data_IF_820776991000
#
_entry.id   IF_820776991000
#
_cell.length_a   1.000
_cell.length_b   1.000
_cell.length_c   1.000
_cell.angle_alpha   90.00
_cell.angle_beta   90.00
_cell.angle_gamma   90.00
#
_symmetry.space_group_name_H-M   'P 1'
#
loop_
_entity.id
_entity.type
_entity.pdbx_description
1 polymer ?
#
# COMPACT_ATOMS: atom_id res chain seq x y z
N UNK A 1 5.27 15.82 6.31
CA UNK A 1 6.32 16.13 4.98
C UNK A 1 6.71 15.72 4.36
N UNK A 2 8.21 14.67 4.38
CA UNK A 2 8.48 14.03 2.87
C UNK A 2 7.63 13.31 2.23
N UNK A 3 6.75 12.63 2.75
CA UNK A 3 6.01 11.65 2.25
C UNK A 3 5.28 12.74 0.84
N UNK A 4 4.68 13.66 1.57
CA UNK A 4 3.75 14.53 0.58
C UNK A 4 4.78 15.42 -0.40
N UNK A 5 5.91 15.87 -0.15
CA UNK A 5 6.81 16.07 -1.14
C UNK A 5 7.18 14.90 -2.31
N UNK A 6 7.27 13.71 -1.70
CA UNK A 6 7.54 12.41 -2.91
C UNK A 6 6.36 12.34 -3.68
N UNK A 7 5.18 12.38 -3.03
CA UNK A 7 3.93 12.00 -3.62
C UNK A 7 3.66 13.20 -4.82
N UNK A 8 4.18 14.36 -4.63
CA UNK A 8 4.39 15.92 -5.38
C UNK A 8 5.04 15.29 -6.77
N UNK A 9 6.55 14.65 -6.18
CA UNK A 9 7.18 14.86 -7.45
C UNK A 9 7.44 13.53 -8.20
N UNK A 10 6.59 12.59 -7.86
CA UNK A 10 5.50 11.47 -8.53
C UNK A 10 4.70 11.84 -9.59
N UNK A 11 3.38 12.58 -8.78
CA UNK A 11 2.59 14.08 -9.47
C UNK A 11 2.99 14.26 -10.74
N UNK A 12 4.26 15.48 -10.89
CA UNK A 12 4.91 15.89 -11.51
C UNK A 12 5.65 15.35 -13.06
N UNK A 13 6.39 14.18 -12.46
CA UNK A 13 6.78 13.18 -13.57
C UNK A 13 5.54 12.46 -14.11
N UNK A 14 4.48 11.77 -13.46
CA UNK A 14 3.49 10.95 -14.15
C UNK A 14 2.35 12.26 -15.03
N UNK A 15 2.04 13.61 -14.86
CA UNK A 15 1.75 14.89 -16.00
C UNK A 15 2.90 14.94 -17.33
N UNK A 16 3.88 14.82 -16.61
CA UNK A 16 5.28 15.13 -17.18
C UNK A 16 5.17 14.39 -18.67
N UNK A 17 5.08 12.73 -18.17
CA UNK A 17 4.98 11.77 -18.97
C UNK A 17 4.07 12.02 -19.74
N UNK A 18 2.28 12.21 -19.63
CA UNK A 18 1.08 12.10 -20.32
C UNK A 18 1.67 13.44 -21.23
N UNK A 19 2.08 14.43 -20.93
CA UNK A 19 2.54 15.55 -21.83
C UNK A 19 3.26 14.79 -22.99
N UNK A 20 4.12 14.40 -22.86
CA UNK A 20 5.65 13.85 -23.81
C UNK A 20 4.55 12.92 -24.84
N UNK A 21 3.52 12.07 -24.01
CA UNK A 21 2.48 11.00 -24.78
C UNK A 21 2.11 11.79 -26.05
N UNK A 22 0.96 12.33 -25.61
CA UNK A 22 0.06 13.25 -26.03
C UNK A 22 0.98 14.53 -27.01
N UNK A 23 1.89 14.84 -27.04
CA UNK A 23 2.69 15.66 -27.78
C UNK A 23 3.68 14.76 -28.84
N UNK A 24 3.50 13.75 -28.42
CA UNK A 24 4.18 12.95 -29.56
C UNK A 24 3.19 12.31 -30.26
N UNK A 25 2.35 11.98 -29.81
CA UNK A 25 0.94 11.85 -30.66
C UNK A 25 0.76 12.43 -31.95
N UNK A 26 0.88 14.05 -31.17
CA UNK A 26 0.61 15.18 -31.99
C UNK A 26 2.00 16.05 -33.18
N UNK A 27 3.03 15.84 -32.68
CA UNK A 27 3.82 16.50 -33.01
C UNK A 27 5.21 15.27 -33.20
N UNK A 28 5.16 14.20 -33.18
CA UNK A 28 6.07 12.69 -33.55
C UNK A 28 7.33 13.32 -32.70
N UNK A 29 8.47 13.37 -33.40
CA UNK A 29 9.49 13.34 -32.43
C UNK A 29 10.12 15.13 -32.24
N UNK A 30 9.21 15.66 -32.97
CA UNK A 30 9.35 17.73 -32.46
C UNK A 30 9.49 17.59 -31.24
N UNK A 31 8.50 16.77 -30.56
CA UNK A 31 8.19 17.19 -28.90
C UNK A 31 9.31 16.98 -27.81
N UNK A 32 10.70 16.13 -28.30
CA UNK A 32 11.69 16.43 -27.92
C UNK A 32 13.15 17.69 -27.75
N UNK A 33 12.34 18.56 -26.93
CA UNK A 33 13.77 19.36 -27.19
C UNK A 33 14.63 19.02 -26.71
N UNK A 34 15.74 19.80 -27.54
CA UNK A 34 16.87 19.44 -27.71
C UNK A 34 17.89 19.28 -26.41
N UNK A 35 17.62 19.87 -25.53
CA UNK A 35 18.03 20.52 -24.33
C UNK A 35 17.96 18.91 -23.22
N UNK A 36 16.74 18.84 -23.51
CA UNK A 36 16.50 17.22 -22.61
C UNK A 36 15.71 15.82 -23.26
N UNK A 37 16.35 16.34 -24.80
CA UNK A 37 15.61 14.96 -25.42
C UNK A 37 16.10 13.49 -24.63
N UNK A 38 17.61 13.82 -24.20
CA UNK A 38 17.64 12.25 -23.13
C UNK A 38 16.60 11.99 -22.10
N UNK A 39 16.39 12.87 -21.44
CA UNK A 39 15.51 13.02 -20.32
C UNK A 39 13.80 12.56 -20.38
N UNK A 40 13.64 13.20 -21.37
CA UNK A 40 12.44 13.02 -21.79
C UNK A 40 12.38 11.37 -22.94
N UNK A 41 13.06 11.25 -23.56
CA UNK A 41 13.08 9.96 -23.77
C UNK A 41 13.24 8.66 -22.60
N UNK A 42 14.17 9.20 -21.95
CA UNK A 42 14.30 8.48 -20.28
C UNK A 42 13.07 7.99 -19.85
N UNK A 43 12.34 8.86 -19.52
CA UNK A 43 10.98 9.00 -18.56
C UNK A 43 9.59 8.17 -20.00
N UNK A 44 9.89 8.84 -20.96
CA UNK A 44 8.60 7.62 -21.72
C UNK A 44 8.83 6.51 -22.06
N UNK A 45 10.32 6.05 -22.17
CA UNK A 45 10.78 4.46 -22.06
C UNK A 45 10.32 4.31 -20.56
N UNK A 46 10.45 4.65 -19.49
CA UNK A 46 10.14 4.24 -17.90
C UNK A 46 8.28 4.19 -18.58
N UNK A 47 7.73 5.19 -18.48
CA UNK A 47 6.24 5.18 -18.24
C UNK A 47 5.37 4.54 -19.02
N UNK A 48 6.30 4.02 -20.53
CA UNK A 48 6.17 2.97 -21.27
C UNK A 48 5.65 1.60 -20.67
N UNK A 49 7.01 1.43 -20.11
CA UNK A 49 7.39 -0.12 -19.51
C UNK A 49 6.05 -0.17 -18.03
N UNK A 50 5.66 0.91 -17.28
CA UNK A 50 4.77 0.71 -16.25
C UNK A 50 3.31 0.79 -16.66
N UNK A 51 2.96 1.10 -18.14
CA UNK A 51 1.83 0.50 -18.28
C UNK A 51 1.39 -0.53 -18.68
N UNK A 52 2.44 -1.27 -19.13
CA UNK A 52 2.79 -2.80 -19.49
C UNK A 52 2.83 -3.44 -18.31
N UNK A 53 3.39 -3.06 -17.41
CA UNK A 53 3.58 -3.55 -15.82
C UNK A 53 2.12 -3.76 -15.40
N UNK A 54 1.76 -2.68 -14.93
CA UNK A 54 0.55 -2.48 -14.40
C UNK A 54 -1.14 -3.46 -15.21
N UNK A 55 -0.54 -3.50 -16.02
CA UNK A 55 -1.76 -4.51 -16.90
C UNK A 55 -1.30 -5.37 -16.64
N UNK A 56 -0.36 -6.43 -16.28
CA UNK A 56 0.03 -7.68 -16.10
C UNK A 56 0.00 -7.59 -14.35
N UNK A 57 0.43 -7.31 -14.15
CA UNK A 57 0.22 -6.93 -12.21
C UNK A 57 -0.68 -7.78 -11.84
N UNK A 58 -0.48 -9.09 -10.96
CA UNK A 58 -1.73 -9.74 -9.95
C UNK A 58 -1.44 -8.95 -9.09
N UNK A 59 -2.85 -8.98 -8.25
CA UNK A 59 -3.78 -8.21 -7.23
C UNK A 59 -2.74 -8.80 -6.14
N UNK A 60 -1.88 -8.38 -5.46
CA UNK A 60 -1.61 -8.30 -3.92
C UNK A 60 -1.96 -8.69 -3.03
N UNK A 61 -2.43 -9.73 -2.30
CA UNK A 61 -3.67 -9.67 -1.10
C UNK A 61 -3.00 -9.18 0.01
N UNK A 62 -3.09 -8.25 0.94
CA UNK A 62 -2.45 -7.67 2.04
C UNK A 62 -3.24 -8.44 2.67
N UNK A 63 -3.60 -9.81 2.67
CA UNK A 63 -4.21 -10.12 3.63
C UNK A 63 -3.31 -11.53 4.35
N UNK A 64 -3.36 -12.04 5.77
CA UNK A 64 -2.81 -12.91 6.71
C UNK A 64 -3.60 -13.45 7.32
N UNK A 65 -3.90 -15.17 7.06
CA UNK A 65 -4.62 -16.21 8.57
C UNK A 65 -3.78 -16.21 9.32
N UNK A 66 -4.04 -15.69 10.60
CA UNK A 66 -4.00 -15.60 11.73
C UNK A 66 -3.90 -17.59 12.35
N UNK A 67 -5.16 -17.97 12.15
CA UNK A 67 -5.87 -19.73 12.69
C UNK A 67 -6.63 -19.75 11.49
N UNK A 68 -5.59 -21.27 11.79
CA UNK A 68 -6.59 -22.12 10.04
C UNK A 68 -7.17 -22.96 11.21
N UNK A 69 -7.73 -23.10 11.99
CA UNK A 69 -8.87 -23.73 12.71
C UNK A 69 -9.84 -23.15 13.51
N UNK A 70 -10.70 -22.87 12.83
CA UNK A 70 -11.39 -22.43 13.77
C UNK A 70 -12.83 -22.83 12.60
N UNK A 71 -13.76 -22.65 13.46
CA UNK A 71 -15.67 -23.11 13.16
C UNK A 71 -16.19 -21.97 12.32
N UNK A 72 -16.13 -22.25 11.06
CA UNK A 72 -16.81 -21.34 10.27
C UNK A 72 -18.27 -20.86 10.47
N UNK A 73 -18.95 -21.59 10.78
CA UNK A 73 -20.44 -21.39 11.67
C UNK A 73 -20.52 -20.38 12.56
N UNK A 74 -19.43 -19.98 13.45
CA UNK A 74 -19.41 -18.96 14.79
C UNK A 74 -19.49 -17.60 13.78
N UNK A 75 -20.25 -17.05 14.52
CA UNK A 75 -20.10 -15.61 14.33
C UNK A 75 -18.37 -14.97 14.44
N UNK A 76 -18.61 -13.65 13.89
CA UNK A 76 -17.64 -13.06 12.89
C UNK A 76 -17.45 -11.78 13.97
N UNK A 77 -16.39 -11.26 14.20
CA UNK A 77 -16.28 -9.46 14.23
C UNK A 77 -14.92 -9.46 13.85
N UNK A 78 -15.04 -7.98 13.37
CA UNK A 78 -14.44 -7.04 11.89
C UNK A 78 -14.17 -6.00 13.33
N UNK A 79 -12.71 -5.60 14.16
CA UNK A 79 -12.50 -4.36 14.62
C UNK A 79 -11.43 -4.02 13.53
N UNK A 80 -11.43 -2.72 13.46
CA UNK A 80 -10.53 -1.50 12.49
C UNK A 80 -9.61 -0.95 13.40
N UNK A 81 -8.48 -0.83 13.34
CA UNK A 81 -7.61 -0.50 13.22
C UNK A 81 -6.64 0.95 12.69
N UNK A 82 -6.75 1.80 13.14
CA UNK A 82 -5.84 2.76 12.09
C UNK A 82 -4.10 2.67 12.76
N UNK A 83 -3.26 2.09 11.74
CA UNK A 83 -1.67 1.66 12.27
C UNK A 83 -1.04 2.94 11.89
N UNK A 84 -1.17 3.86 10.94
CA UNK A 84 -0.45 5.38 11.27
C UNK A 84 -1.59 6.27 10.38
N UNK A 85 -1.47 7.64 10.52
CA UNK A 85 -2.54 8.87 10.34
C UNK A 85 -1.40 9.71 9.59
N UNK A 86 -1.16 9.98 8.55
CA UNK A 86 -0.64 11.38 8.28
C UNK A 86 -0.94 12.30 6.85
N UNK A 87 -0.62 13.35 7.03
CA UNK A 87 -1.16 14.34 5.68
C UNK A 87 -1.34 13.63 4.23
N UNK A 88 -0.41 12.22 4.16
CA UNK A 88 -0.24 12.05 2.91
C UNK A 88 -1.45 10.60 2.58
N UNK A 89 -0.90 9.91 3.35
CA UNK A 89 -2.09 8.43 3.90
C UNK A 89 -1.66 7.93 4.61
N UNK A 90 -2.66 7.50 4.92
CA UNK A 90 -3.40 6.43 5.94
C UNK A 90 -3.11 5.37 6.18
N UNK A 91 -2.59 4.31 7.14
CA UNK A 91 -2.32 2.51 6.95
C UNK A 91 -3.49 2.23 8.20
N UNK A 92 -4.55 1.18 7.58
CA UNK A 92 -5.25 0.49 7.92
C UNK A 92 -4.95 -0.14 8.09
N UNK A 93 -5.71 -1.49 9.18
CA UNK A 93 -5.75 -2.77 9.71
C UNK A 93 -6.97 -3.42 10.21
N UNK A 94 -7.80 -4.21 9.37
CA UNK A 94 -8.97 -5.34 9.64
C UNK A 94 -8.52 -6.62 10.23
N UNK A 95 -9.12 -6.59 11.73
CA UNK A 95 -8.69 -7.61 12.60
C UNK A 95 -10.20 -8.78 12.58
N UNK A 96 -10.23 -9.87 12.08
CA UNK A 96 -11.61 -10.48 11.43
C UNK A 96 -11.39 -11.28 13.04
N UNK A 97 -12.49 -11.92 13.80
CA UNK A 97 -12.22 -12.85 14.94
C UNK A 97 -13.39 -13.82 15.05
N UNK A 98 -13.58 -14.95 15.20
CA UNK A 98 -14.19 -16.27 15.27
C UNK A 98 -14.75 -16.14 17.30
N UNK A 99 -15.89 -15.97 17.18
CA UNK A 99 -16.47 -15.57 18.48
C UNK A 99 -16.65 -17.32 19.05
N UNK A 100 -15.63 -18.17 19.89
CA UNK A 100 -15.97 -19.42 20.71
C UNK A 100 -16.17 -18.88 21.98
N UNK A 101 -17.03 -20.15 22.37
CA UNK A 101 -17.21 -19.76 24.35
C UNK A 101 -16.98 -18.78 24.43
N UNK A 102 -17.62 -17.68 24.17
CA UNK A 102 -17.38 -16.48 24.82
C UNK A 102 -15.44 -15.50 24.64
N UNK A 103 -14.85 -16.36 24.29
CA UNK A 103 -13.65 -15.88 23.43
C UNK A 103 -13.63 -15.24 22.30
N UNK A 104 -12.55 -14.18 22.10
CA UNK A 104 -12.14 -13.95 20.59
C UNK A 104 -11.17 -14.32 19.81
N UNK A 105 -11.05 -15.49 19.08
CA UNK A 105 -10.01 -15.74 18.54
C UNK A 105 -9.64 -14.82 17.05
N UNK A 106 -8.50 -14.56 16.78
CA UNK A 106 -8.09 -14.02 15.65
C UNK A 106 -8.01 -14.81 14.26
N UNK A 107 -8.61 -14.79 13.42
CA UNK A 107 -8.74 -15.80 12.55
C UNK A 107 -7.86 -15.10 10.80
N UNK A 108 -8.15 -13.90 10.99
CA UNK A 108 -7.76 -13.27 9.76
C UNK A 108 -7.46 -11.83 10.07
N UNK A 109 -6.07 -11.48 9.44
CA UNK A 109 -6.00 -10.12 8.97
C UNK A 109 -5.94 -9.38 7.69
N UNK A 110 -6.12 -8.14 7.67
CA UNK A 110 -5.93 -7.61 6.27
C UNK A 110 -5.28 -5.96 6.43
N UNK A 111 -4.67 -5.67 5.77
CA UNK A 111 -4.19 -4.07 6.12
C UNK A 111 -4.32 -3.46 4.79
N UNK A 112 -4.68 -2.17 4.55
CA UNK A 112 -4.59 -1.32 3.50
C UNK A 112 -3.87 -0.19 4.03
N UNK A 113 -3.55 0.42 2.96
CA UNK A 113 -3.11 2.08 2.19
C UNK A 113 -3.95 2.86 1.84
N UNK A 114 -4.56 4.05 2.31
CA UNK A 114 -5.49 5.00 1.87
C UNK A 114 -4.91 6.28 1.76
N UNK A 115 -5.77 7.18 0.97
CA UNK A 115 -5.48 8.52 0.74
C UNK A 115 -4.81 9.16 -0.47
N UNK A 116 -3.69 10.08 -0.72
CA UNK A 116 -3.17 10.21 -1.24
C UNK A 116 -1.62 9.41 -1.73
N UNK A 117 -1.79 8.06 -2.29
CA UNK A 117 -1.05 7.08 -2.48
C UNK A 117 0.17 7.25 -3.25
N UNK A 118 0.48 8.10 -4.05
CA UNK A 118 0.51 8.17 -5.04
C UNK A 118 2.76 8.27 -4.99
N UNK A 119 3.01 7.01 -5.81
CA UNK A 119 4.76 6.84 -5.03
C UNK A 119 4.88 5.97 -4.03
N UNK A 120 3.43 5.50 -3.82
CA UNK A 120 3.85 4.11 -2.08
C UNK A 120 3.05 2.68 -2.70
N UNK A 121 3.50 1.84 -2.23
CA UNK A 121 2.83 0.64 -2.10
C UNK A 121 3.10 0.44 -0.54
N UNK A 122 2.19 -0.67 -0.14
CA UNK A 122 2.13 -1.13 1.41
C UNK A 122 1.89 -2.97 1.08
N UNK A 123 3.19 -3.28 1.77
CA UNK A 123 3.45 -4.35 2.00
C UNK A 123 3.02 -4.43 3.15
N UNK A 124 1.74 -5.52 3.58
CA UNK A 124 1.19 -6.33 5.16
C UNK A 124 2.60 -7.39 5.03
N UNK A 125 3.41 -7.49 6.34
CA UNK A 125 4.30 -8.96 6.07
C UNK A 125 4.01 -9.79 7.60
N UNK A 126 3.42 -9.42 8.49
CA UNK A 126 3.24 -9.79 9.58
C UNK A 126 2.25 -9.40 10.50
N UNK A 127 1.53 -10.21 11.61
CA UNK A 127 0.78 -9.45 13.13
C UNK A 127 0.97 -10.57 13.74
N UNK A 128 1.14 -10.38 14.93
CA UNK A 128 1.12 -11.05 16.44
C UNK A 128 0.28 -10.14 16.92
N UNK A 129 -1.10 -11.32 17.26
CA UNK A 129 -1.90 -10.43 18.26
C UNK A 129 -2.15 -11.48 19.34
N UNK A 130 -2.29 -11.05 20.33
CA UNK A 130 -2.48 -11.69 21.94
C UNK A 130 -3.85 -12.37 22.03
N UNK A 131 -4.34 -13.55 22.53
CA UNK A 131 -5.93 -14.05 22.46
C UNK A 131 -6.37 -12.90 23.38
N UNK A 132 -7.68 -12.70 22.85
CA UNK A 132 -8.83 -11.81 24.13
C UNK A 132 -8.77 -11.78 25.73
N UNK A 133 -8.06 -10.86 26.33
CA UNK A 133 -8.28 -10.95 27.68
C UNK A 133 -9.41 -10.32 28.12
N UNK A 134 -10.09 -10.83 29.38
CA UNK A 134 -11.65 -10.58 29.92
C UNK A 134 -11.77 -8.96 30.08
N UNK A 135 -10.91 -8.40 29.69
CA UNK A 135 -11.31 -6.81 29.72
C UNK A 135 -11.99 -6.05 28.29
N UNK A 136 -11.44 -7.12 27.17
CA UNK A 136 -12.23 -7.00 25.97
C UNK A 136 -10.89 -6.05 25.08
N UNK A 137 -9.84 -6.42 25.17
CA UNK A 137 -8.69 -5.89 24.56
C UNK A 137 -7.73 -6.74 24.34
N UNK A 138 -7.08 -6.69 23.10
CA UNK A 138 -6.38 -7.93 23.01
C UNK A 138 -4.93 -6.98 22.29
N UNK A 139 -3.58 -7.10 22.60
CA UNK A 139 -2.86 -6.52 22.51
C UNK A 139 -2.02 -6.88 20.53
N UNK A 140 -1.42 -6.18 19.81
CA UNK A 140 -0.88 -6.33 18.23
C UNK A 140 -0.10 -6.06 18.52
N UNK A 141 0.81 -6.63 17.82
CA UNK A 141 2.26 -6.43 17.13
C UNK A 141 1.76 -6.48 15.48
N UNK A 142 2.05 -5.41 14.47
CA UNK A 142 1.94 -5.34 13.13
C UNK A 142 3.18 -5.08 12.36
N UNK A 143 3.43 -6.06 11.33
CA UNK A 143 4.57 -5.66 10.57
C UNK A 143 4.55 -5.13 8.83
N UNK A 144 5.13 -4.23 8.55
CA UNK A 144 4.98 -4.08 6.97
C UNK A 144 6.07 -3.45 6.57
N UNK A 145 6.40 -3.21 4.98
CA UNK A 145 7.04 -2.78 4.65
C UNK A 145 6.39 -1.55 3.54
N UNK A 146 6.64 -0.14 3.86
CA UNK A 146 6.39 1.05 2.93
C UNK A 146 7.44 0.98 1.84
N UNK A 147 6.75 0.56 0.59
CA UNK A 147 7.56 0.84 -0.37
C UNK A 147 7.47 2.16 -1.55
N UNK A 148 8.57 2.89 -1.38
CA UNK A 148 7.94 4.31 -1.93
C UNK A 148 8.70 3.85 -3.29
N UNK A 149 8.15 4.62 -4.25
CA UNK A 149 8.32 4.17 -5.65
C UNK A 149 8.19 5.35 -6.51
N UNK A 150 9.44 5.42 -7.61
CA UNK A 150 9.48 6.22 -8.72
C UNK A 150 8.68 5.38 -9.69
N UNK A 151 7.78 6.10 -10.43
CA UNK A 151 7.01 5.40 -11.55
C UNK A 151 6.54 3.94 -11.44
N UNK A 152 5.84 3.32 -9.88
CA UNK A 152 6.03 2.44 -9.84
C UNK A 152 7.21 1.19 -9.69
N UNK A 153 8.17 1.97 -9.57
CA UNK A 153 9.85 1.46 -9.52
C UNK A 153 10.05 1.42 -8.27
N UNK A 154 10.22 0.29 -6.98
CA UNK A 154 10.71 0.36 -6.00
C UNK A 154 11.59 1.03 -5.96
N UNK A 155 11.91 2.20 -5.36
CA UNK A 155 13.60 3.10 -4.95
C UNK A 155 13.99 2.51 -3.93
N UNK A 156 13.14 2.64 -2.71
CA UNK A 156 13.42 2.50 -1.35
C UNK A 156 12.09 1.67 -0.34
N UNK A 157 12.81 0.88 0.47
CA UNK A 157 12.15 0.20 1.41
C UNK A 157 12.00 0.11 2.79
N UNK A 158 10.77 0.95 3.61
CA UNK A 158 10.84 1.40 4.78
C UNK A 158 10.05 0.16 5.55
N UNK A 159 10.95 -0.43 6.45
CA UNK A 159 10.16 -1.26 7.74
C UNK A 159 9.43 -0.51 8.56
N UNK A 160 7.71 -1.01 8.84
CA UNK A 160 7.65 -0.39 10.01
C UNK A 160 6.71 -1.76 10.67
N UNK A 161 6.70 -1.11 12.27
CA UNK A 161 6.44 -2.03 13.12
C UNK A 161 5.92 -0.98 13.79
N UNK A 162 4.16 -1.73 13.98
CA UNK A 162 3.00 -0.67 14.90
C UNK A 162 3.09 -1.66 15.97
N UNK A 163 2.74 -1.27 17.42
CA UNK A 163 2.29 -1.58 18.06
C UNK A 163 0.98 -0.82 19.22
N UNK A 164 -0.04 -1.45 19.53
CA UNK A 164 -1.43 -1.32 19.90
C UNK A 164 -2.32 -2.28 20.76
N UNK A 165 -2.92 -1.38 20.83
CA UNK A 165 -4.25 -2.59 21.51
C UNK A 165 -5.55 -2.49 20.41
N UNK A 166 -6.53 -3.60 20.37
CA UNK A 166 -7.50 -4.09 19.56
C UNK A 166 -8.53 -3.51 20.95
N UNK A 167 -9.53 -3.01 20.40
CA UNK A 167 -10.78 -3.15 21.77
C UNK A 167 -11.81 -3.18 21.14
#
# INVERSE_FOLDING_TARGET
>A
MIYLLWSIVNLTIAFYFLYLVVGFIRKGMRIFNPKFKVVSAFVMLIGIVQVISAVNSEEKTNQITITNNYNKKNNSKIEKVKLEDNLTFDINMLVKYSIEQNQWIPIESNSSITGFVSGYDWEFTAIETDNYKPNGKAEFTANGILKWQLFGITVYNESKTFNGMIQ
#
